data_IF_376891661305
#
_entry.id   IF_376891661305
#
_cell.length_a   1.000
_cell.length_b   1.000
_cell.length_c   1.000
_cell.angle_alpha   90.00
_cell.angle_beta   90.00
_cell.angle_gamma   90.00
#
_symmetry.space_group_name_H-M   'P 1'
#
loop_
_entity.id
_entity.type
_entity.pdbx_description
1 polymer ?
#
# COMPACT_ATOMS: atom_id res chain seq x y z
N UNK A 1 22.48 28.73 16.19
CA UNK A 1 23.19 27.52 15.68
C UNK A 1 22.04 26.55 15.88
N UNK A 2 21.49 25.67 14.66
CA UNK A 2 20.47 24.77 14.64
C UNK A 2 20.75 23.55 14.75
N UNK A 3 20.58 22.86 15.77
CA UNK A 3 20.81 21.45 15.97
C UNK A 3 19.92 20.48 15.07
N UNK A 4 21.31 19.95 14.59
CA UNK A 4 19.98 18.32 13.72
C UNK A 4 19.89 17.14 14.55
N UNK A 5 18.56 16.99 15.17
CA UNK A 5 18.55 15.75 15.40
C UNK A 5 18.28 14.74 14.49
N UNK A 6 19.20 13.82 14.40
CA UNK A 6 19.24 12.89 13.54
C UNK A 6 18.60 11.42 14.73
N UNK A 7 17.59 11.49 13.44
CA UNK A 7 16.84 9.80 13.72
C UNK A 7 17.76 8.93 13.98
N UNK A 8 17.88 8.14 14.83
CA UNK A 8 18.80 6.67 14.85
C UNK A 8 17.46 5.69 14.90
N UNK A 9 17.44 4.96 13.55
CA UNK A 9 16.63 3.60 13.36
C UNK A 9 17.28 2.88 13.85
N UNK A 10 16.48 2.46 15.20
CA UNK A 10 16.74 1.36 15.91
C UNK A 10 16.44 -0.12 15.30
N UNK A 11 17.57 -0.57 14.59
CA UNK A 11 17.38 -1.77 13.45
C UNK A 11 17.11 -2.96 14.77
N UNK A 12 16.53 -3.69 15.62
CA UNK A 12 16.50 -4.30 16.39
C UNK A 12 17.38 -5.46 15.69
N UNK A 13 17.90 -5.90 15.70
CA UNK A 13 18.86 -7.13 15.21
C UNK A 13 18.45 -8.19 16.78
N UNK A 14 17.48 -9.10 16.22
CA UNK A 14 17.40 -10.08 17.47
C UNK A 14 19.20 -11.03 17.17
N UNK A 15 19.48 -10.98 17.67
CA UNK A 15 20.51 -11.80 17.60
C UNK A 15 20.53 -12.66 18.87
N UNK A 16 20.00 -13.96 18.37
CA UNK A 16 19.95 -15.41 18.53
C UNK A 16 20.76 -16.24 19.15
N UNK A 17 20.71 -15.79 20.52
CA UNK A 17 22.39 -16.50 20.92
C UNK A 17 21.87 -18.14 20.75
N UNK A 18 22.82 -18.57 19.58
CA UNK A 18 23.09 -19.49 19.29
C UNK A 18 23.87 -20.15 20.49
N UNK A 19 23.62 -20.73 21.68
CA UNK A 19 24.34 -21.16 22.50
C UNK A 19 24.76 -22.75 21.78
N UNK A 20 26.12 -22.69 21.08
CA UNK A 20 26.85 -23.97 20.81
C UNK A 20 26.59 -24.96 21.54
N UNK A 21 25.77 -25.45 21.59
CA UNK A 21 25.81 -27.29 21.99
C UNK A 21 26.40 -28.07 21.01
N UNK A 22 27.37 -28.26 21.72
CA UNK A 22 28.48 -29.57 20.99
C UNK A 22 27.71 -31.13 20.87
N UNK A 23 27.10 -31.04 19.95
CA UNK A 23 26.04 -32.34 19.71
C UNK A 23 27.58 -33.10 18.83
N UNK A 24 27.63 -34.02 19.80
CA UNK A 24 28.22 -34.49 19.16
C UNK A 24 27.54 -35.64 18.23
N UNK A 25 27.85 -35.96 17.01
CA UNK A 25 26.75 -36.30 15.77
C UNK A 25 26.46 -38.17 16.15
N UNK A 26 25.70 -38.25 16.65
CA UNK A 26 25.13 -40.06 16.59
C UNK A 26 25.13 -40.60 15.49
N UNK A 27 26.17 -41.55 15.39
CA UNK A 27 26.87 -42.62 14.23
C UNK A 27 25.17 -43.60 14.03
N UNK A 28 24.62 -43.60 15.04
CA UNK A 28 23.55 -45.23 14.86
C UNK A 28 22.61 -44.75 13.49
N UNK A 29 22.97 -45.73 13.01
CA UNK A 29 22.47 -45.79 11.62
C UNK A 29 20.86 -46.07 11.25
N UNK A 30 20.11 -46.40 12.86
CA UNK A 30 18.43 -46.56 12.68
C UNK A 30 17.98 -44.78 13.60
N UNK A 31 19.26 -43.75 13.76
CA UNK A 31 18.60 -43.10 14.67
C UNK A 31 17.57 -42.01 13.58
N UNK A 32 16.04 -41.96 14.86
CA UNK A 32 15.11 -41.20 13.89
C UNK A 32 15.34 -39.88 13.59
N UNK A 33 15.20 -39.59 12.05
CA UNK A 33 15.32 -38.12 11.30
C UNK A 33 14.87 -36.90 12.55
N UNK A 34 15.90 -36.03 13.02
CA UNK A 34 15.71 -34.69 13.74
C UNK A 34 15.95 -33.46 12.61
N UNK A 35 14.89 -33.22 12.26
CA UNK A 35 14.70 -31.86 11.65
C UNK A 35 14.63 -30.69 12.67
N UNK A 36 15.96 -29.86 12.93
CA UNK A 36 15.92 -28.60 13.89
C UNK A 36 14.95 -28.10 13.26
N UNK A 37 15.10 -26.98 11.56
CA UNK A 37 14.59 -26.27 11.07
C UNK A 37 14.06 -26.76 9.47
N UNK A 38 12.91 -26.32 9.26
CA UNK A 38 12.52 -26.47 7.87
C UNK A 38 11.51 -27.60 7.95
N UNK A 39 10.48 -28.01 8.51
CA UNK A 39 9.45 -29.33 8.82
C UNK A 39 8.71 -28.75 7.90
N UNK A 40 8.19 -27.19 7.91
CA UNK A 40 7.11 -26.84 6.84
C UNK A 40 8.24 -25.44 6.89
N UNK A 41 8.16 -25.49 5.23
CA UNK A 41 8.77 -24.18 4.74
C UNK A 41 8.00 -23.45 3.83
N UNK A 42 7.44 -22.33 3.65
CA UNK A 42 6.94 -21.54 2.93
C UNK A 42 7.61 -20.11 2.34
N UNK A 43 7.89 -20.81 0.81
CA UNK A 43 8.38 -19.97 -0.07
C UNK A 43 8.14 -18.96 -1.03
N UNK A 44 8.35 -17.69 -1.07
CA UNK A 44 7.78 -17.62 -2.55
C UNK A 44 8.54 -17.15 -3.69
N UNK A 45 8.38 -17.84 -4.86
CA UNK A 45 8.81 -18.17 -6.15
C UNK A 45 10.18 -17.28 -6.29
N UNK A 46 11.26 -18.41 -6.01
CA UNK A 46 12.86 -17.91 -6.64
C UNK A 46 13.69 -17.57 -5.24
N UNK A 47 13.05 -17.96 -4.28
CA UNK A 47 13.59 -17.95 -2.91
C UNK A 47 14.04 -19.33 -2.73
N UNK A 48 14.97 -19.37 -1.57
CA UNK A 48 15.42 -20.52 -0.56
C UNK A 48 15.52 -20.55 0.75
N UNK A 49 15.80 -21.81 1.22
CA UNK A 49 15.91 -22.19 2.64
C UNK A 49 16.66 -23.52 2.92
N UNK A 50 17.21 -23.72 3.78
CA UNK A 50 18.11 -24.77 4.31
C UNK A 50 17.07 -25.48 5.28
N UNK A 51 17.20 -26.88 5.12
CA UNK A 51 17.07 -27.49 5.97
C UNK A 51 17.75 -28.17 7.18
N UNK A 52 18.12 -28.10 8.29
CA UNK A 52 18.84 -28.18 8.99
C UNK A 52 18.43 -29.44 10.28
N UNK A 53 19.50 -30.27 10.79
CA UNK A 53 19.13 -31.64 11.05
C UNK A 53 19.79 -31.70 12.18
N UNK A 54 19.80 -32.56 12.53
CA UNK A 54 21.05 -33.64 14.00
C UNK A 54 21.85 -34.18 13.53
N UNK A 55 21.69 -35.18 12.47
CA UNK A 55 22.17 -35.95 12.01
C UNK A 55 22.68 -35.69 10.59
N UNK A 56 24.62 -35.86 10.40
CA UNK A 56 24.73 -35.97 8.91
C UNK A 56 24.77 -37.27 8.19
N UNK A 57 25.23 -36.94 7.01
CA UNK A 57 24.97 -37.97 5.83
C UNK A 57 23.85 -37.75 5.56
N UNK A 58 22.60 -37.01 5.31
CA UNK A 58 21.52 -36.89 4.96
C UNK A 58 21.52 -36.76 3.70
N UNK A 59 20.47 -37.72 2.47
CA UNK A 59 19.78 -37.64 1.38
C UNK A 59 18.76 -37.09 1.24
N UNK A 60 18.71 -36.06 0.57
CA UNK A 60 16.96 -35.23 -0.16
C UNK A 60 16.47 -35.77 -1.04
N UNK A 61 15.22 -35.96 -1.68
CA UNK A 61 14.49 -36.02 -2.75
C UNK A 61 13.32 -35.55 -2.74
N UNK A 62 13.48 -34.54 -3.90
CA UNK A 62 11.67 -33.82 -3.89
C UNK A 62 10.59 -34.57 -4.18
N UNK A 63 9.53 -34.30 -3.94
CA UNK A 63 8.60 -35.03 -4.66
C UNK A 63 8.12 -34.28 -5.98
N UNK A 64 8.37 -33.56 -6.43
CA UNK A 64 8.16 -32.49 -7.35
C UNK A 64 9.09 -31.42 -7.80
N UNK A 65 9.79 -31.48 -8.69
CA UNK A 65 10.72 -30.55 -8.64
C UNK A 65 10.28 -29.04 -9.35
N UNK A 66 9.21 -29.53 -10.52
CA UNK A 66 8.48 -28.33 -10.70
C UNK A 66 8.26 -26.75 -9.67
N UNK A 67 7.65 -27.58 -8.53
CA UNK A 67 7.35 -27.05 -7.44
C UNK A 67 8.87 -26.26 -6.37
N UNK A 68 9.64 -27.38 -6.11
CA UNK A 68 11.15 -27.15 -5.71
C UNK A 68 12.13 -28.19 -5.49
N UNK A 69 13.12 -27.41 -5.64
CA UNK A 69 14.45 -28.67 -5.49
C UNK A 69 15.16 -28.45 -4.55
N UNK A 70 15.95 -29.29 -4.09
CA UNK A 70 16.80 -29.28 -2.72
C UNK A 70 18.33 -29.73 -3.15
N UNK A 71 19.15 -29.01 -2.87
CA UNK A 71 20.43 -29.79 -2.97
C UNK A 71 20.72 -30.93 -1.95
N UNK A 72 22.14 -31.16 -2.05
CA UNK A 72 22.80 -32.10 -1.53
C UNK A 72 23.08 -31.90 -0.18
N UNK A 73 23.21 -30.38 0.10
CA UNK A 73 23.12 -30.05 1.52
C UNK A 73 22.07 -28.82 1.87
N UNK A 74 20.90 -29.76 1.85
CA UNK A 74 19.64 -29.16 2.08
C UNK A 74 18.89 -28.01 1.80
N UNK A 75 19.65 -27.06 1.37
CA UNK A 75 19.15 -25.60 0.21
C UNK A 75 18.02 -26.21 -0.40
N UNK A 76 16.48 -25.86 0.01
CA UNK A 76 15.21 -26.17 -0.95
C UNK A 76 15.21 -24.42 -1.90
N UNK A 77 15.02 -24.86 -2.83
CA UNK A 77 14.82 -23.58 -3.59
C UNK A 77 13.93 -23.28 -4.27
N UNK A 78 12.69 -22.84 -4.39
CA UNK A 78 11.16 -22.38 -4.99
C UNK A 78 11.78 -22.23 -6.35
N UNK A 79 11.08 -22.60 -7.38
CA UNK A 79 10.70 -22.67 -8.36
C UNK A 79 9.23 -22.39 -9.15
N UNK A 80 8.43 -23.08 -8.82
CA UNK A 80 7.34 -22.72 -9.22
C UNK A 80 6.02 -22.87 -8.09
N UNK A 81 4.87 -22.14 -8.39
CA UNK A 81 3.26 -21.89 -7.35
C UNK A 81 2.87 -23.75 -7.01
N UNK A 82 3.19 -24.04 -5.79
CA UNK A 82 2.81 -25.40 -5.58
C UNK A 82 3.22 -26.11 -4.52
N UNK A 83 2.89 -27.31 -3.92
CA UNK A 83 3.39 -27.63 -2.90
C UNK A 83 4.27 -28.84 -3.18
N UNK A 84 4.64 -29.33 -2.39
CA UNK A 84 5.31 -30.73 -2.07
C UNK A 84 6.10 -31.05 -0.99
N UNK A 85 6.68 -31.90 -1.13
CA UNK A 85 7.39 -32.77 -0.29
C UNK A 85 9.21 -33.48 -0.44
N UNK A 86 10.13 -32.72 0.61
CA UNK A 86 11.43 -33.12 0.39
C UNK A 86 11.17 -34.41 1.24
N UNK A 87 11.97 -35.62 0.65
CA UNK A 87 12.21 -36.69 1.66
C UNK A 87 13.69 -36.69 1.98
N UNK A 88 13.75 -36.44 3.12
CA UNK A 88 15.22 -36.71 4.03
C UNK A 88 15.72 -38.06 3.91
N UNK A 89 16.66 -38.59 4.21
CA UNK A 89 16.58 -40.02 4.35
C UNK A 89 18.10 -40.50 5.33
N UNK A 90 18.50 -40.38 6.57
CA UNK A 90 18.98 -40.67 7.11
C UNK A 90 19.17 -42.47 7.63
N UNK A 91 20.43 -43.34 6.81
CA UNK A 91 20.47 -45.02 6.68
C UNK A 91 19.19 -45.37 6.61
N UNK A 92 18.58 -45.96 7.67
CA UNK A 92 17.46 -47.05 7.32
C UNK A 92 16.04 -45.82 7.37
N UNK A 93 16.30 -44.59 8.19
CA UNK A 93 15.22 -43.94 8.43
C UNK A 93 14.57 -42.41 7.51
N UNK A 94 13.80 -42.25 7.77
CA UNK A 94 13.13 -41.11 6.67
C UNK A 94 12.24 -40.25 7.02
N UNK A 95 12.12 -38.96 6.66
CA UNK A 95 11.02 -37.79 7.70
C UNK A 95 10.95 -36.55 5.64
N UNK A 96 9.64 -36.23 6.26
CA UNK A 96 9.22 -35.33 4.84
C UNK A 96 9.19 -34.25 5.73
N UNK A 97 10.14 -32.71 4.87
CA UNK A 97 9.23 -31.20 4.90
C UNK A 97 8.45 -30.93 4.10
N UNK A 98 7.38 -30.49 4.49
CA UNK A 98 6.36 -29.83 3.66
C UNK A 98 6.96 -28.50 2.84
N UNK A 99 7.32 -28.67 1.62
CA UNK A 99 6.85 -27.34 0.88
C UNK A 99 6.03 -26.47 0.42
N UNK A 100 5.91 -25.48 1.02
CA UNK A 100 4.49 -24.30 -0.02
C UNK A 100 5.19 -23.68 -0.83
N UNK A 101 5.03 -23.28 -1.80
CA UNK A 101 5.69 -21.91 -3.18
C UNK A 101 4.77 -21.35 -2.99
N UNK A 102 4.32 -19.93 -2.75
CA UNK A 102 3.76 -19.09 -2.93
C UNK A 102 3.81 -18.18 -3.36
N UNK A 103 3.17 -17.35 -5.07
CA UNK A 103 3.15 -16.36 -5.53
C UNK A 103 4.24 -15.14 -4.50
N UNK A 104 4.59 -14.43 -5.63
CA UNK A 104 5.07 -12.96 -4.92
C UNK A 104 4.30 -12.02 -4.72
N UNK A 105 4.14 -11.14 -3.52
CA UNK A 105 3.30 -9.94 -3.37
C UNK A 105 3.08 -9.21 -4.59
N UNK A 106 1.63 -8.90 -4.60
CA UNK A 106 1.65 -7.68 -6.06
C UNK A 106 1.89 -6.56 -5.52
N UNK A 107 2.31 -5.87 -6.24
CA UNK A 107 3.17 -4.00 -6.32
C UNK A 107 1.68 -3.34 -7.02
N UNK A 108 0.75 -3.04 -6.45
CA UNK A 108 -0.58 -1.90 -7.22
C UNK A 108 0.35 -0.73 -7.56
N UNK A 109 0.17 -0.40 -8.94
CA UNK A 109 0.58 0.72 -9.37
C UNK A 109 -0.16 2.04 -9.37
N UNK A 110 -1.49 1.91 -9.27
CA UNK A 110 -2.12 3.38 -9.52
C UNK A 110 -3.76 2.95 -9.26
N UNK A 111 -4.12 3.13 -8.25
CA UNK A 111 -5.95 3.42 -8.22
C UNK A 111 -6.49 4.71 -8.86
N UNK A 112 -7.30 4.97 -9.97
CA UNK A 112 -7.85 6.14 -10.66
C UNK A 112 -9.78 6.30 -9.94
N UNK A 113 -10.51 7.15 -9.93
CA UNK A 113 -11.63 7.40 -9.74
C UNK A 113 -12.27 8.02 -11.62
N UNK A 114 -13.69 7.46 -11.88
CA UNK A 114 -14.02 8.00 -12.31
C UNK A 114 -15.64 8.07 -12.28
N UNK A 115 -16.54 9.33 -11.23
CA UNK A 115 -17.62 9.34 -10.65
C UNK A 115 -17.38 7.86 -9.17
N UNK A 116 -18.51 6.82 -9.54
CA UNK A 116 -18.08 6.02 -8.67
C UNK A 116 -17.70 4.40 -9.15
N UNK A 117 -17.02 4.73 -10.06
CA UNK A 117 -15.70 3.77 -10.57
C UNK A 117 -14.74 3.70 -10.64
N UNK A 118 -14.03 2.77 -9.57
CA UNK A 118 -12.50 2.61 -9.95
C UNK A 118 -11.64 2.12 -10.81
N UNK A 119 -10.79 2.21 -11.44
CA UNK A 119 -9.93 1.01 -11.40
C UNK A 119 -9.00 0.93 -11.16
N UNK A 120 -8.59 -0.16 -11.09
CA UNK A 120 -6.91 -0.46 -10.15
C UNK A 120 -5.83 -1.09 -10.68
N UNK A 121 -5.28 -1.01 -10.72
CA UNK A 121 -3.95 -1.90 -11.85
C UNK A 121 -2.52 -2.27 -11.03
N UNK A 122 -1.62 -3.08 -11.42
CA UNK A 122 -0.90 -3.49 -10.95
C UNK A 122 0.66 -3.65 -11.70
N UNK A 123 1.12 -4.64 -10.91
CA UNK A 123 2.34 -5.14 -11.51
C UNK A 123 2.00 -6.76 -11.80
N UNK A 124 2.64 -6.81 -12.93
CA UNK A 124 2.37 -8.86 -13.00
C UNK A 124 3.13 -9.55 -12.53
N UNK A 125 2.38 -10.43 -11.76
CA UNK A 125 3.35 -11.36 -11.44
C UNK A 125 3.76 -12.68 -12.03
N UNK A 126 4.76 -13.13 -12.51
CA UNK A 126 4.98 -14.41 -12.96
C UNK A 126 4.75 -16.00 -12.34
N UNK A 127 4.01 -16.89 -13.43
CA UNK A 127 3.57 -17.41 -12.61
C UNK A 127 2.11 -17.94 -12.12
N UNK A 128 1.27 -16.78 -12.22
CA UNK A 128 0.16 -17.12 -11.44
C UNK A 128 -0.66 -17.15 -12.33
N UNK A 129 -2.24 -18.34 -11.51
CA UNK A 129 -3.49 -18.08 -12.15
C UNK A 129 -4.43 -16.80 -12.22
N UNK A 130 -3.89 -15.65 -11.39
CA UNK A 130 -4.82 -14.46 -11.43
C UNK A 130 -4.45 -13.70 -10.30
N UNK A 131 -5.72 -13.05 -9.96
CA UNK A 131 -5.51 -11.97 -8.63
C UNK A 131 -7.11 -12.00 -8.20
N UNK A 132 -6.93 -11.20 -6.76
CA UNK A 132 -8.32 -11.08 -6.12
C UNK A 132 -7.83 -9.49 -5.57
N UNK A 133 -8.63 -8.69 -5.90
CA UNK A 133 -8.95 -7.66 -5.03
C UNK A 133 -9.49 -7.51 -4.52
N UNK A 134 -9.40 -6.48 -3.51
CA UNK A 134 -10.04 -6.30 -2.34
C UNK A 134 -10.48 -4.97 -1.74
N UNK A 135 -11.45 -4.47 -1.06
CA UNK A 135 -11.73 -2.84 -0.64
C UNK A 135 -12.09 -2.80 0.52
N UNK A 136 -11.96 -2.02 1.08
CA UNK A 136 -12.24 -1.69 2.49
C UNK A 136 -12.28 0.43 2.39
N UNK A 137 -13.20 0.91 3.17
CA UNK A 137 -13.67 1.69 4.10
C UNK A 137 -12.09 2.37 5.02
N UNK A 138 -11.83 1.16 5.45
CA UNK A 138 -10.38 1.36 6.51
C UNK A 138 -9.24 1.12 6.25
N UNK A 139 -8.03 1.80 5.92
CA UNK A 139 -6.63 1.84 5.13
C UNK A 139 -6.06 0.39 5.66
N UNK A 140 -6.32 -0.18 7.56
CA UNK A 140 -5.74 -1.08 7.85
C UNK A 140 -6.48 -2.48 7.64
N UNK A 141 -7.85 -2.20 7.38
CA UNK A 141 -8.96 -3.41 8.13
C UNK A 141 -10.01 -3.47 7.36
N UNK A 142 -11.03 -4.68 7.63
CA UNK A 142 -11.94 -4.80 7.05
C UNK A 142 -11.83 -5.18 5.18
N UNK A 143 -11.19 -5.24 4.91
CA UNK A 143 -10.71 -5.33 3.35
C UNK A 143 -11.65 -6.94 3.50
N UNK A 144 -12.60 -6.57 2.48
CA UNK A 144 -13.30 -7.98 1.65
C UNK A 144 -13.16 -7.77 0.06
N UNK A 145 -13.11 -9.50 -0.20
CA UNK A 145 -13.36 -9.65 -1.57
C UNK A 145 -13.82 -9.02 -2.55
N UNK A 146 -13.36 -8.47 -3.63
CA UNK A 146 -14.65 -7.80 -4.46
C UNK A 146 -14.61 -8.47 -5.56
N UNK A 147 -13.42 -8.45 -6.35
CA UNK A 147 -12.97 -9.15 -7.52
C UNK A 147 -12.23 -10.06 -7.45
N UNK A 148 -12.18 -11.42 -8.49
CA UNK A 148 -11.54 -11.81 -8.87
C UNK A 148 -11.04 -12.14 -10.67
N UNK A 149 -9.75 -11.52 -10.61
CA UNK A 149 -9.17 -11.62 -11.83
C UNK A 149 -8.64 -12.75 -12.65
N UNK A 150 -9.15 -13.42 -13.72
CA UNK A 150 -8.51 -14.76 -13.59
C UNK A 150 -7.37 -14.53 -14.99
N UNK A 151 -6.07 -14.76 -15.33
CA UNK A 151 -5.13 -14.56 -16.02
C UNK A 151 -3.90 -13.81 -15.40
N UNK A 152 -2.76 -14.44 -16.20
CA UNK A 152 -2.03 -13.56 -15.37
C UNK A 152 -1.18 -12.68 -15.87
N UNK A 153 -1.63 -12.40 -17.29
CA UNK A 153 -1.48 -11.08 -17.77
C UNK A 153 -2.29 -9.73 -17.52
N UNK A 154 -3.42 -10.35 -16.91
CA UNK A 154 -4.33 -9.22 -16.59
C UNK A 154 -4.26 -8.52 -15.17
N UNK A 155 -4.25 -7.16 -15.54
CA UNK A 155 -3.52 -6.37 -14.45
C UNK A 155 -4.19 -5.37 -14.23
N UNK A 156 -5.13 -5.43 -14.43
CA UNK A 156 -6.43 -4.41 -13.69
C UNK A 156 -7.54 -4.83 -14.12
N UNK A 157 -8.41 -4.33 -12.79
CA UNK A 157 -10.01 -4.60 -12.54
C UNK A 157 -10.76 -3.19 -12.16
N UNK A 158 -11.96 -3.55 -12.97
CA UNK A 158 -12.69 -2.26 -12.63
C UNK A 158 -13.80 -2.28 -11.13
N UNK A 159 -14.04 -1.63 -10.64
CA UNK A 159 -14.67 -1.86 -9.14
C UNK A 159 -15.73 -0.69 -9.72
N UNK A 160 -17.38 -0.89 -9.64
CA UNK A 160 -18.35 -0.01 -9.71
C UNK A 160 -18.87 0.27 -8.34
N UNK A 161 -20.10 1.23 -8.21
CA UNK A 161 -20.77 1.27 -7.36
C UNK A 161 -19.82 1.38 -6.02
N UNK A 162 -19.07 2.97 -5.96
CA UNK A 162 -18.24 2.84 -4.69
C UNK A 162 -18.91 3.83 -4.20
N UNK A 163 -19.31 3.72 -2.64
CA UNK A 163 -19.90 4.79 -1.82
C UNK A 163 -18.87 5.88 -2.18
N UNK A 164 -19.75 7.19 -1.55
CA UNK A 164 -19.04 8.29 -1.24
C UNK A 164 -17.58 8.28 -0.43
N UNK A 165 -16.89 9.20 -0.38
CA UNK A 165 -15.45 9.22 0.72
C UNK A 165 -14.36 8.18 0.10
N UNK A 166 -13.38 7.61 1.56
CA UNK A 166 -12.20 7.40 0.62
C UNK A 166 -13.01 5.52 0.69
N UNK A 167 -12.07 4.70 -0.45
CA UNK A 167 -12.13 3.56 -0.37
C UNK A 167 -10.46 3.10 -0.76
N UNK A 168 -10.03 2.18 0.19
CA UNK A 168 -8.86 1.30 -0.11
C UNK A 168 -8.72 0.14 -0.78
N UNK A 169 -7.61 -0.55 -1.70
CA UNK A 169 -7.57 -1.64 -2.74
C UNK A 169 -6.12 -1.86 -1.68
N UNK A 170 -6.71 -3.57 -1.90
CA UNK A 170 -5.77 -4.72 -1.33
C UNK A 170 -5.58 -5.62 -2.94
N UNK A 171 -4.49 -6.23 -3.54
CA UNK A 171 -4.56 -7.33 -4.46
C UNK A 171 -3.56 -8.43 -3.87
N UNK A 172 -4.34 -9.34 -3.82
CA UNK A 172 -3.52 -10.95 -3.66
C UNK A 172 -3.26 -11.67 -5.44
N UNK A 173 -2.21 -11.76 -5.50
CA UNK A 173 -2.09 -13.06 -6.19
C UNK A 173 -2.73 -14.76 -6.41
N UNK A 174 -2.91 -15.09 -6.89
CA UNK A 174 -3.38 -16.50 -6.80
C UNK A 174 -2.22 -17.97 -7.54
N UNK A 175 -2.51 -18.90 -7.37
CA UNK A 175 -1.92 -20.08 -8.08
C UNK A 175 -3.07 -20.54 -7.60
N UNK A 176 -2.32 -22.51 -8.35
CA UNK A 176 -3.13 -23.62 -7.96
C UNK A 176 -1.68 -24.95 -7.98
N UNK A 177 -2.57 -25.28 -6.96
CA UNK A 177 -1.33 -26.97 -6.46
C UNK A 177 -2.96 -27.94 -6.74
N UNK A 178 -3.01 -28.40 -7.87
CA UNK A 178 -4.15 -29.85 -7.72
C UNK A 178 -5.15 -28.58 -7.75
N UNK A 179 -6.05 -29.16 -6.65
CA UNK A 179 -7.60 -28.33 -6.58
C UNK A 179 -7.65 -27.10 -5.86
N UNK A 180 -5.98 -27.51 -5.04
CA UNK A 180 -6.16 -26.38 -3.50
C UNK A 180 -5.58 -24.77 -4.78
N UNK A 181 -6.00 -24.03 -4.06
CA UNK A 181 -5.98 -22.22 -4.50
C UNK A 181 -4.54 -22.01 -3.21
N UNK A 182 -3.56 -21.24 -4.17
CA UNK A 182 -2.13 -20.71 -3.11
C UNK A 182 -2.37 -19.64 -3.68
N UNK A 183 -2.33 -18.43 -2.31
CA UNK A 183 -2.25 -17.39 -2.38
C UNK A 183 -0.98 -16.82 -2.17
N UNK A 184 -0.45 -15.19 -2.10
CA UNK A 184 0.22 -14.36 -1.78
C UNK A 184 0.04 -14.11 -0.15
N UNK A 185 1.43 -14.37 0.05
CA UNK A 185 1.53 -14.56 2.04
C UNK A 185 1.22 -13.34 2.18
N UNK A 186 1.36 -12.40 1.30
CA UNK A 186 1.56 -10.67 2.49
C UNK A 186 0.15 -10.16 1.16
N UNK A 187 -1.02 -9.17 1.71
CA UNK A 187 -1.44 -8.83 0.52
C UNK A 187 -0.84 -7.59 -0.04
N UNK A 188 -0.65 -6.27 -1.26
CA UNK A 188 -0.13 -5.68 -1.47
C UNK A 188 -0.27 -4.38 -0.36
N UNK A 189 0.65 -3.25 -0.80
CA UNK A 189 0.64 -1.95 0.64
C UNK A 189 -1.42 -1.72 -0.19
N UNK A 190 -1.70 -0.71 0.50
CA UNK A 190 -3.04 -0.40 0.16
C UNK A 190 -2.74 0.95 -0.85
N UNK A 191 -3.88 1.13 -1.71
CA UNK A 191 -3.96 2.07 -2.43
C UNK A 191 -5.45 3.14 -1.96
N UNK A 192 -5.65 3.99 -2.09
CA UNK A 192 -7.12 4.64 -2.33
C UNK A 192 -7.32 5.26 -3.49
N UNK A 193 -8.86 5.70 -3.37
CA UNK A 193 -9.46 6.73 -4.23
C UNK A 193 -10.19 7.57 -3.38
N UNK A 194 -10.57 8.80 -3.46
CA UNK A 194 -11.38 9.62 -2.37
C UNK A 194 -12.41 10.35 -3.54
N UNK A 195 -13.74 9.81 -3.71
CA UNK A 195 -14.76 10.66 -4.18
C UNK A 195 -15.09 12.15 -3.25
N UNK A 196 -14.46 12.85 -4.12
CA UNK A 196 -14.83 14.52 -3.30
C UNK A 196 -16.65 14.28 -3.86
N UNK A 197 -17.44 14.70 -2.69
CA UNK A 197 -18.50 15.27 -2.95
C UNK A 197 -18.88 16.88 -3.03
N UNK A 198 -19.12 17.39 -3.95
CA UNK A 198 -18.97 18.99 -4.18
C UNK A 198 -20.37 19.00 -2.51
N UNK A 199 -20.00 20.33 -1.74
CA UNK A 199 -20.80 20.10 -0.40
C UNK A 199 -21.30 21.35 -0.74
N UNK A 200 -20.67 22.68 -1.40
CA UNK A 200 -21.31 24.03 -1.48
C UNK A 200 -20.87 24.14 -2.73
N UNK A 201 -21.63 25.55 -3.94
CA UNK A 201 -20.55 26.01 -4.85
C UNK A 201 -21.61 27.32 -4.54
N UNK A 202 -21.16 28.23 -5.35
CA UNK A 202 -21.81 29.32 -5.92
C UNK A 202 -21.37 29.80 -7.07
N UNK A 203 -22.43 29.76 -8.30
CA UNK A 203 -21.81 29.98 -9.71
C UNK A 203 -22.24 31.42 -9.96
N UNK A 204 -22.06 32.14 -9.31
CA UNK A 204 -22.90 33.99 -9.21
C UNK A 204 -23.58 34.28 -10.55
N UNK A 205 -24.37 33.14 -10.07
CA UNK A 205 -25.85 33.40 -11.37
C UNK A 205 -26.69 34.92 -11.32
N UNK A 206 -26.66 34.92 -10.10
CA UNK A 206 -27.17 36.33 -9.75
C UNK A 206 -27.00 37.55 -10.59
N UNK A 207 -27.85 38.57 -10.13
CA UNK A 207 -26.79 39.61 -10.23
C UNK A 207 -26.55 40.70 -9.17
N UNK A 208 -26.19 39.95 -8.09
CA UNK A 208 -25.74 40.48 -6.47
C UNK A 208 -25.44 39.32 -5.73
N UNK A 209 -24.32 39.14 -4.98
CA UNK A 209 -24.08 38.28 -3.56
C UNK A 209 -25.34 37.83 -3.26
N UNK A 210 -25.73 36.54 -2.79
CA UNK A 210 -26.62 36.55 -2.44
C UNK A 210 -26.01 36.42 -0.89
N UNK A 211 -26.55 37.21 -0.34
CA UNK A 211 -26.09 37.30 1.65
C UNK A 211 -26.63 36.44 2.28
N UNK A 212 -27.58 35.37 2.46
CA UNK A 212 -27.51 34.07 3.02
C UNK A 212 -26.65 33.43 3.40
N UNK A 213 -25.39 33.02 2.13
CA UNK A 213 -24.14 32.65 2.07
C UNK A 213 -22.85 33.46 2.23
N UNK A 214 -23.51 34.43 1.73
CA UNK A 214 -22.03 35.27 2.12
C UNK A 214 -22.07 36.45 3.28
N UNK A 215 -21.14 36.97 3.44
CA UNK A 215 -20.75 38.19 4.46
C UNK A 215 -19.81 38.96 4.29
N UNK A 216 -19.46 40.23 4.55
CA UNK A 216 -18.72 40.82 4.28
C UNK A 216 -18.03 41.15 5.45
N UNK A 217 -16.84 41.67 5.59
CA UNK A 217 -15.37 41.90 6.24
C UNK A 217 -15.42 43.25 5.95
N UNK A 218 -15.56 44.27 7.13
CA UNK A 218 -15.53 45.95 6.89
C UNK A 218 -14.66 46.14 8.08
N UNK A 219 -13.89 46.81 7.45
CA UNK A 219 -12.62 47.97 8.10
C UNK A 219 -11.68 48.02 7.64
N UNK A 220 -10.64 47.88 8.61
CA UNK A 220 -9.19 47.38 8.86
C UNK A 220 -8.94 46.11 9.45
N UNK A 221 -9.59 45.65 10.15
CA UNK A 221 -9.45 44.50 11.14
C UNK A 221 -8.27 44.96 12.45
N UNK A 222 -7.77 44.44 13.29
CA UNK A 222 -7.01 44.07 14.12
C UNK A 222 -5.68 43.91 13.78
N UNK A 223 -4.87 44.69 13.74
CA UNK A 223 -3.34 44.66 13.18
C UNK A 223 -3.46 44.54 11.73
N UNK A 224 -3.97 45.02 10.75
CA UNK A 224 -4.37 45.17 9.07
C UNK A 224 -4.61 43.55 9.23
N UNK A 225 -5.83 42.82 9.58
CA UNK A 225 -6.44 41.26 9.67
C UNK A 225 -5.20 40.44 9.62
N UNK A 226 -4.20 40.79 10.53
CA UNK A 226 -3.03 40.03 10.92
C UNK A 226 -1.57 39.96 9.85
N UNK A 227 -2.09 40.68 8.64
CA UNK A 227 -1.27 40.53 7.72
C UNK A 227 -0.57 41.80 7.28
N UNK A 228 -1.04 43.27 8.06
CA UNK A 228 -0.54 44.21 8.16
C UNK A 228 -1.11 44.69 6.50
N UNK A 229 -2.25 44.39 6.52
CA UNK A 229 -2.96 45.11 5.13
C UNK A 229 -3.23 46.77 5.34
N UNK A 230 -3.25 47.14 4.48
CA UNK A 230 -3.73 48.33 3.95
C UNK A 230 -4.75 49.22 3.48
N UNK A 231 -5.71 48.41 2.80
CA UNK A 231 -7.07 48.64 2.39
C UNK A 231 -8.10 48.35 3.71
N UNK A 232 -8.96 49.31 3.31
CA UNK A 232 -9.99 49.06 4.21
C UNK A 232 -11.35 48.32 3.55
N UNK A 233 -11.56 47.32 4.37
CA UNK A 233 -12.89 46.48 3.46
C UNK A 233 -13.78 47.26 3.79
N UNK A 234 -14.75 46.94 2.47
CA UNK A 234 -16.13 47.98 2.45
C UNK A 234 -17.43 47.09 2.22
N UNK A 235 -18.62 47.22 2.52
CA UNK A 235 -19.58 46.26 2.35
C UNK A 235 -20.59 45.99 0.91
N UNK A 236 -19.55 46.13 0.34
CA UNK A 236 -19.97 45.33 -0.80
C UNK A 236 -19.94 46.53 -1.88
N UNK A 237 -18.75 48.15 -1.96
CA UNK A 237 -18.59 49.19 -2.74
C UNK A 237 -17.82 48.57 -3.88
N UNK A 238 -16.84 47.61 -3.42
CA UNK A 238 -15.73 47.02 -4.34
C UNK A 238 -16.06 45.61 -4.61
N UNK A 239 -17.34 45.02 -4.43
CA UNK A 239 -17.54 43.71 -5.25
C UNK A 239 -19.01 43.94 -6.35
N UNK A 240 -18.83 43.11 -7.36
CA UNK A 240 -19.89 42.97 -8.36
C UNK A 240 -20.17 41.69 -8.56
N UNK A 241 -21.47 40.69 -8.66
CA UNK A 241 -21.50 39.77 -9.58
C UNK A 241 -22.03 40.18 -10.82
N UNK A 242 -20.96 39.95 -11.92
CA UNK A 242 -21.09 39.90 -13.68
C UNK A 242 -21.03 39.12 -13.87
N UNK A 243 -21.30 38.58 -15.07
CA UNK A 243 -21.24 37.60 -16.06
C UNK A 243 -20.87 36.11 -15.34
N UNK A 244 -21.24 35.42 -14.59
CA UNK A 244 -21.13 34.41 -13.78
C UNK A 244 -19.74 34.55 -12.51
N UNK A 245 -19.39 35.38 -12.09
CA UNK A 245 -18.46 35.59 -11.33
C UNK A 245 -18.59 36.82 -10.36
N UNK A 246 -18.18 36.36 -9.58
CA UNK A 246 -17.69 37.90 -8.67
C UNK A 246 -16.53 38.81 -8.84
N UNK A 247 -16.57 39.19 -9.19
CA UNK A 247 -15.59 40.19 -9.56
C UNK A 247 -15.63 41.35 -7.89
N UNK A 248 -14.22 41.12 -7.95
CA UNK A 248 -13.52 42.27 -6.24
C UNK A 248 -12.31 43.49 -7.12
N UNK A 249 -12.75 44.49 -7.03
CA UNK A 249 -12.37 45.74 -7.47
C UNK A 249 -11.64 46.94 -6.81
N UNK A 250 -10.56 46.49 -6.07
CA UNK A 250 -9.94 47.14 -5.27
C UNK A 250 -9.42 48.44 -5.78
N UNK A 251 -9.83 50.06 -4.95
CA UNK A 251 -10.01 51.23 -5.39
C UNK A 251 -8.80 52.08 -4.38
N UNK A 252 -8.10 52.68 -4.79
CA UNK A 252 -7.00 53.92 -4.61
C UNK A 252 -7.22 54.99 -4.74
N UNK A 253 -7.07 55.87 -4.15
CA UNK A 253 -7.70 57.84 -4.17
C UNK A 253 -6.01 58.24 -3.93
N UNK A 254 -5.94 58.81 -4.60
CA UNK A 254 -4.57 59.53 -4.39
C UNK A 254 -4.80 61.20 -4.31
N UNK A 255 -3.84 61.44 -3.18
CA UNK A 255 -3.60 63.14 -3.10
C UNK A 255 -2.64 63.84 -3.57
N UNK A 256 -2.59 64.60 -4.86
CA UNK A 256 -1.72 65.44 -5.14
C UNK A 256 -0.70 65.71 -4.30
N UNK A 257 0.63 65.05 -4.77
CA UNK A 257 1.95 65.67 -4.33
C UNK A 257 2.28 64.68 -3.50
N UNK A 258 1.53 63.24 -3.42
CA UNK A 258 1.92 61.94 -3.04
C UNK A 258 2.42 61.14 -3.56
N UNK A 259 3.56 60.22 -3.21
CA UNK A 259 4.33 58.75 -3.76
C UNK A 259 3.32 57.45 -3.37
N UNK A 260 2.54 57.93 -2.67
CA UNK A 260 1.77 56.91 -2.25
C UNK A 260 -0.27 57.16 -2.12
N UNK A 261 -1.19 55.90 -2.46
CA UNK A 261 -2.17 56.03 -2.23
C UNK A 261 -2.60 56.50 -0.80
N UNK A 262 -3.68 57.83 -0.67
CA UNK A 262 -4.00 58.07 0.15
C UNK A 262 -5.13 57.18 1.08
N UNK A 263 -5.53 56.53 0.44
CA UNK A 263 -7.06 55.28 0.69
C UNK A 263 -6.98 54.67 -0.53
N UNK A 264 -7.14 52.92 0.49
CA UNK A 264 -7.09 51.63 -0.34
C UNK A 264 -8.61 50.94 0.17
N UNK A 265 -9.21 51.12 -0.69
CA UNK A 265 -10.64 49.96 -0.71
C UNK A 265 -10.46 48.37 -0.85
N UNK A 266 -11.12 48.14 -1.14
CA UNK A 266 -11.22 46.21 -1.06
C UNK A 266 -12.75 45.96 -0.54
N UNK A 267 -13.16 44.78 -0.83
CA UNK A 267 -14.16 43.80 -0.03
C UNK A 267 -13.90 42.37 -0.15
#
# INVERSE_FOLDING_TARGET
MKGFKKLVSVFLVVAMVVTLVTITPSTDANAAVTIYSGKKITLNVGKSEKIYLKQKGAKFKTSNKKVATVSSKGVVKAKGIGTCKIKITVGSSSKNSKVTVVPKNVTIKAATLSGTTAKVTWKKVKGVKGYYVYKSTNANSGFKKVATVKGAKKTSATIKNLASGTTYFKVKAFGKSGKKTITSKKYSKAVSVKDWKLVWSDEFNGSSLDMNNWTYETGTGDGGWGNQEWQTYTAGDNAKVENGNLVIIPRMEWKNGNNAPSKVTST
#
